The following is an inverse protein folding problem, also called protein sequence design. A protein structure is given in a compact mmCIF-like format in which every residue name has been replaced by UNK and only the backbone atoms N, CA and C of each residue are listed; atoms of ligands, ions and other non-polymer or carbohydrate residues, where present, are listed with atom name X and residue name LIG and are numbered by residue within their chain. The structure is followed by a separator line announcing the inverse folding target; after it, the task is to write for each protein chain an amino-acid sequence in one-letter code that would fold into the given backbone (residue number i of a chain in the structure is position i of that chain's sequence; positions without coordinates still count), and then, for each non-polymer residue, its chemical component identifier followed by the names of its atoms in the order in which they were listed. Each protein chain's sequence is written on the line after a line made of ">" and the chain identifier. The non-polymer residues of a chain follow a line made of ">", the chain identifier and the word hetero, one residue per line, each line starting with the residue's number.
data_IF_512195381630
#
_entry.id   IF_512195381630
#
_cell.length_a   1.000
_cell.length_b   1.000
_cell.length_c   1.000
_cell.angle_alpha   90.00
_cell.angle_beta   90.00
_cell.angle_gamma   90.00
#
_symmetry.space_group_name_H-M   'P 1'
#
loop_
_entity.id
_entity.type
_entity.pdbx_description
1 polymer ?
#
# COMPACT_ATOMS: atom_id res chain seq x y z
N UNK A 1 70.61 -20.27 17.81
CA UNK A 1 69.94 -20.10 18.28
C UNK A 1 68.88 -18.59 18.43
N UNK A 2 69.81 -17.94 18.74
CA UNK A 2 68.92 -16.25 18.82
C UNK A 2 68.12 -16.22 17.49
N UNK A 3 69.25 -15.97 16.89
CA UNK A 3 68.52 -14.96 15.49
C UNK A 3 66.94 -15.71 14.54
N UNK A 4 66.60 -17.24 14.77
CA UNK A 4 65.54 -17.56 14.67
C UNK A 4 64.51 -17.36 15.10
N UNK A 5 64.89 -17.66 16.74
CA UNK A 5 63.55 -16.99 17.55
C UNK A 5 63.41 -15.66 17.56
N UNK A 6 64.50 -14.95 17.20
CA UNK A 6 63.70 -13.29 17.04
C UNK A 6 62.54 -12.92 15.63
N UNK A 7 63.03 -13.82 14.36
CA UNK A 7 62.56 -13.73 13.45
C UNK A 7 61.30 -14.53 13.62
N UNK A 8 61.38 -15.44 13.57
CA UNK A 8 59.92 -16.44 14.38
C UNK A 8 58.95 -14.96 15.65
N UNK A 9 59.19 -14.75 16.33
CA UNK A 9 58.45 -13.59 17.03
C UNK A 9 58.15 -12.98 16.57
N UNK A 10 59.39 -12.35 15.60
CA UNK A 10 58.64 -10.74 14.98
C UNK A 10 57.65 -11.20 13.78
N UNK A 11 57.63 -12.09 13.13
CA UNK A 11 56.73 -12.39 11.88
C UNK A 11 55.32 -12.57 13.35
N UNK A 12 54.90 -13.59 13.62
CA UNK A 12 53.97 -13.77 14.77
C UNK A 12 53.50 -12.40 15.10
N UNK A 13 54.42 -11.06 15.97
CA UNK A 13 54.08 -9.96 16.22
C UNK A 13 53.37 -9.37 14.52
N UNK A 14 53.92 -9.42 13.54
CA UNK A 14 53.27 -9.05 12.73
C UNK A 14 52.02 -9.15 12.03
N UNK A 15 51.76 -10.39 12.43
CA UNK A 15 50.61 -11.19 11.68
C UNK A 15 49.64 -10.54 13.06
N UNK A 16 49.78 -10.87 13.86
CA UNK A 16 48.71 -10.28 14.93
C UNK A 16 48.52 -9.17 15.00
N UNK A 17 49.50 -7.59 14.91
CA UNK A 17 49.44 -6.19 14.56
C UNK A 17 48.43 -6.08 13.01
N UNK A 18 48.89 -6.96 12.61
CA UNK A 18 47.71 -7.04 11.12
C UNK A 18 46.88 -7.25 11.58
N UNK A 19 46.50 -8.49 11.58
CA UNK A 19 44.58 -9.25 12.67
C UNK A 19 44.10 -8.01 13.05
N UNK A 20 45.11 -7.45 14.62
CA UNK A 20 44.34 -6.37 14.85
C UNK A 20 43.71 -5.23 14.44
N UNK A 21 44.78 -4.83 13.42
CA UNK A 21 44.38 -3.26 12.65
C UNK A 21 43.30 -3.82 11.33
N UNK A 22 43.19 -5.34 10.64
CA UNK A 22 41.76 -5.25 10.09
C UNK A 22 40.76 -5.71 11.03
N UNK A 23 40.64 -5.90 12.23
CA UNK A 23 39.64 -6.02 12.72
C UNK A 23 38.95 -4.08 13.65
N UNK A 24 40.37 -3.56 13.98
CA UNK A 24 39.99 -2.00 13.76
C UNK A 24 38.93 -1.10 12.72
N UNK A 25 39.50 -1.64 11.74
CA UNK A 25 38.83 -1.29 10.45
C UNK A 25 37.75 -1.57 10.15
N UNK A 26 37.65 -2.88 10.73
CA UNK A 26 35.78 -3.24 10.72
C UNK A 26 35.17 -2.59 11.76
N UNK A 27 35.38 -2.75 12.71
CA UNK A 27 34.87 -2.16 14.25
C UNK A 27 34.66 -0.47 13.46
N UNK A 28 35.35 -0.17 13.21
CA UNK A 28 35.42 1.52 12.63
C UNK A 28 34.36 1.85 11.63
N UNK A 29 34.32 0.80 10.68
CA UNK A 29 33.44 0.69 9.61
C UNK A 29 31.55 0.85 10.49
N UNK A 30 31.88 -0.40 10.97
CA UNK A 30 30.49 -1.11 11.24
C UNK A 30 29.71 -0.16 12.54
N UNK A 31 30.62 0.98 13.11
CA UNK A 31 30.34 2.26 13.90
C UNK A 31 29.78 3.32 13.40
N UNK A 32 30.95 3.54 12.14
CA UNK A 32 30.53 4.37 11.41
C UNK A 32 28.87 3.94 10.69
N UNK A 33 28.40 3.11 10.06
CA UNK A 33 27.14 2.90 9.22
C UNK A 33 26.35 2.88 10.35
N UNK A 34 26.47 2.16 11.74
CA UNK A 34 25.69 2.43 12.57
C UNK A 34 25.02 4.08 12.84
N UNK A 35 26.29 5.12 13.05
CA UNK A 35 26.14 6.28 13.27
C UNK A 35 25.22 6.84 12.16
N UNK A 36 25.80 6.97 10.98
CA UNK A 36 24.86 7.16 10.21
C UNK A 36 23.44 6.70 9.68
N UNK A 37 23.40 5.48 10.37
CA UNK A 37 21.78 5.03 10.38
C UNK A 37 21.13 5.64 11.21
N UNK A 38 21.68 5.92 12.49
CA UNK A 38 21.66 6.61 13.62
C UNK A 38 20.66 8.43 13.05
N UNK A 39 21.51 8.74 12.77
CA UNK A 39 21.40 10.19 11.83
C UNK A 39 20.43 10.24 11.43
N UNK A 40 20.57 9.19 10.08
CA UNK A 40 19.25 9.62 9.19
C UNK A 40 17.68 9.00 10.13
N UNK A 41 17.88 7.82 10.74
CA UNK A 41 16.83 7.46 11.76
C UNK A 41 16.27 9.06 12.47
N UNK A 42 17.00 9.04 12.98
CA UNK A 42 16.54 10.76 13.64
C UNK A 42 15.88 11.71 12.80
N UNK A 43 16.79 11.97 11.65
CA UNK A 43 16.00 12.93 10.57
C UNK A 43 15.00 12.12 9.81
N UNK A 44 14.64 11.26 9.83
CA UNK A 44 13.07 11.04 9.45
C UNK A 44 11.99 11.19 10.55
N UNK A 45 12.62 10.91 11.86
CA UNK A 45 11.78 10.88 13.01
C UNK A 45 11.52 12.40 13.28
N UNK A 46 12.34 13.50 13.17
CA UNK A 46 11.94 14.94 12.85
C UNK A 46 11.21 15.30 11.94
N UNK A 47 11.41 14.89 10.80
CA UNK A 47 10.42 15.40 10.10
C UNK A 47 8.31 14.55 9.75
N UNK A 48 8.50 13.52 10.55
CA UNK A 48 7.41 12.72 11.05
C UNK A 48 6.91 13.79 12.19
N UNK A 49 7.54 14.39 13.33
CA UNK A 49 7.27 14.76 14.79
C UNK A 49 7.19 15.88 13.65
N UNK A 50 7.84 17.20 13.31
CA UNK A 50 6.97 18.43 12.37
C UNK A 50 5.97 17.97 11.67
N UNK A 51 5.64 16.95 10.94
CA UNK A 51 4.56 17.20 10.55
C UNK A 51 3.11 17.23 11.51
N UNK A 52 3.41 15.97 12.57
CA UNK A 52 2.43 15.62 13.35
C UNK A 52 1.75 17.29 13.99
N UNK A 53 2.69 17.76 14.10
CA UNK A 53 2.87 19.09 14.87
C UNK A 53 1.77 19.99 14.25
N UNK A 54 2.54 19.98 13.31
CA UNK A 54 1.83 21.35 12.23
C UNK A 54 0.71 21.05 12.31
N UNK A 55 0.05 19.92 11.45
CA UNK A 55 -1.14 19.29 11.02
C UNK A 55 -2.32 19.16 12.50
N UNK A 56 -1.33 19.17 13.95
CA UNK A 56 -2.59 19.17 14.26
C UNK A 56 -2.71 20.64 14.78
N UNK A 57 -1.90 21.38 14.48
CA UNK A 57 -2.22 23.20 15.00
C UNK A 57 -3.27 23.45 13.88
N UNK A 58 -3.37 22.96 13.06
CA UNK A 58 -3.49 22.89 11.47
C UNK A 58 -5.30 22.69 12.12
N UNK A 59 -5.25 21.80 12.59
CA UNK A 59 -6.84 21.26 13.06
C UNK A 59 -7.15 21.89 13.97
N UNK A 60 -6.86 22.24 14.60
CA UNK A 60 -7.57 23.33 15.77
C UNK A 60 -8.08 24.67 15.78
N UNK A 61 -7.75 24.94 14.35
CA UNK A 61 -8.19 26.03 13.49
C UNK A 61 -9.05 26.58 12.79
N UNK A 62 -9.86 27.58 13.40
CA UNK A 62 -11.56 27.85 12.75
C UNK A 62 -11.76 27.65 11.36
N UNK A 63 -10.79 27.79 10.67
CA UNK A 63 -10.79 27.78 8.65
C UNK A 63 -10.78 26.15 7.76
N UNK A 64 -11.72 25.16 7.87
CA UNK A 64 -11.67 23.89 7.79
C UNK A 64 -11.22 24.03 6.36
N UNK A 65 -11.80 24.89 5.55
CA UNK A 65 -11.96 24.25 3.76
C UNK A 65 -10.04 24.99 3.43
N UNK A 66 -9.05 26.00 4.10
CA UNK A 66 -7.76 26.42 3.61
C UNK A 66 -7.07 25.46 4.39
N UNK A 67 -7.15 24.93 5.22
CA UNK A 67 -6.74 24.21 6.33
C UNK A 67 -6.34 22.65 5.47
N UNK A 68 -7.09 22.04 4.72
CA UNK A 68 -7.12 21.05 4.18
C UNK A 68 -5.98 21.37 2.79
N UNK A 69 -5.97 22.43 2.61
CA UNK A 69 -4.63 22.63 0.86
C UNK A 69 -3.75 22.83 1.99
N UNK A 70 -3.32 23.46 2.94
CA UNK A 70 -2.23 23.37 3.78
C UNK A 70 -1.90 21.94 4.59
N UNK A 71 -2.43 21.80 5.13
CA UNK A 71 -2.60 20.29 5.64
C UNK A 71 -1.89 19.08 4.23
N UNK A 72 -2.78 19.09 3.07
CA UNK A 72 -2.52 18.22 1.69
C UNK A 72 -0.94 18.60 1.56
N UNK A 73 -0.62 20.23 1.08
CA UNK A 73 0.43 20.49 0.65
C UNK A 73 1.93 20.09 2.09
N UNK A 74 1.80 19.61 3.00
CA UNK A 74 2.95 19.27 3.74
C UNK A 74 2.37 17.63 3.92
N UNK A 75 1.47 16.84 3.74
CA UNK A 75 1.19 15.57 3.95
C UNK A 75 1.96 14.85 2.33
N UNK A 76 1.67 15.33 1.27
CA UNK A 76 3.09 14.68 0.23
C UNK A 76 4.05 15.05 0.44
N UNK A 77 4.41 16.21 0.55
CA UNK A 77 6.54 15.75 0.49
C UNK A 77 7.02 15.19 1.87
N UNK A 78 6.25 15.02 2.90
CA UNK A 78 6.52 14.44 4.12
C UNK A 78 6.54 13.34 3.90
N UNK A 79 5.61 12.13 3.35
CA UNK A 79 5.69 11.14 2.90
C UNK A 79 6.55 10.41 1.82
N UNK A 80 6.88 11.34 0.71
CA UNK A 80 8.24 11.01 0.35
C UNK A 80 9.43 10.71 1.00
N UNK A 81 9.77 11.82 2.60
CA UNK A 81 10.93 11.15 2.88
C UNK A 81 10.93 10.59 4.24
N UNK A 82 9.47 9.86 4.27
CA UNK A 82 9.53 9.21 5.21
C UNK A 82 9.31 7.52 4.76
N UNK A 83 9.95 6.47 5.93
CA UNK A 83 9.97 5.43 5.52
C UNK A 83 8.65 4.81 5.74
N UNK A 84 8.54 3.28 5.98
CA UNK A 84 7.31 2.50 5.37
C UNK A 84 6.70 2.55 6.58
N UNK A 85 7.62 2.52 8.10
CA UNK A 85 6.97 3.03 10.14
C UNK A 85 6.00 4.13 9.97
N UNK A 86 7.12 5.17 9.96
CA UNK A 86 6.35 6.58 9.84
C UNK A 86 5.35 6.87 8.68
N UNK A 87 5.44 6.01 7.40
CA UNK A 87 4.13 6.34 6.75
C UNK A 87 2.97 5.75 7.31
N UNK A 88 2.98 4.35 8.11
CA UNK A 88 2.25 3.77 8.44
C UNK A 88 1.86 4.74 9.88
N UNK A 89 2.18 5.08 10.39
CA UNK A 89 1.92 6.33 11.86
C UNK A 89 1.19 7.34 10.89
N UNK A 90 2.26 7.85 10.09
CA UNK A 90 1.20 9.04 9.27
C UNK A 90 -0.23 8.82 9.08
N UNK A 91 -0.22 7.54 7.95
CA UNK A 91 -1.58 6.97 7.54
C UNK A 91 -2.44 6.99 8.70
N UNK A 92 -2.05 6.42 10.03
CA UNK A 92 -2.95 6.11 11.07
C UNK A 92 -3.48 7.51 11.79
N UNK A 93 -2.43 8.58 11.79
CA UNK A 93 -3.09 10.12 12.33
C UNK A 93 -3.96 10.42 11.01
N UNK A 94 -3.33 10.40 9.97
CA UNK A 94 -4.49 10.91 9.16
C UNK A 94 -6.17 9.99 9.22
N UNK A 95 -6.04 9.04 9.26
CA UNK A 95 -7.35 8.22 9.37
C UNK A 95 -8.12 8.50 10.60
N UNK A 96 -7.50 8.77 11.82
CA UNK A 96 -7.83 9.07 13.27
C UNK A 96 -8.33 10.27 13.41
N UNK A 97 -7.57 11.75 12.38
CA UNK A 97 -8.27 12.35 12.80
C UNK A 97 -8.93 12.75 11.66
N UNK A 98 -9.53 11.90 10.96
CA UNK A 98 -11.19 11.71 10.92
C UNK A 98 -10.36 12.61 8.96
N UNK A 99 -9.46 13.03 8.45
CA UNK A 99 -8.77 13.39 7.62
C UNK A 99 -9.03 12.60 5.74
N UNK A 100 -8.94 11.25 6.38
CA UNK A 100 -9.27 10.03 5.30
C UNK A 100 -10.17 9.24 5.41
N UNK A 101 -10.87 9.57 6.64
CA UNK A 101 -12.15 9.15 6.87
C UNK A 101 -13.61 9.29 6.02
N UNK A 102 -14.28 8.92 5.84
CA UNK A 102 -15.14 9.05 4.83
C UNK A 102 -16.84 9.18 5.67
N UNK A 103 -16.92 9.73 7.01
CA UNK A 103 -18.45 9.88 7.77
C UNK A 103 -19.49 9.76 6.68
N UNK A 104 -20.95 9.39 6.27
CA UNK A 104 -22.17 9.08 5.95
C UNK A 104 -22.26 10.32 5.77
N UNK A 105 -22.52 11.37 7.14
CA UNK A 105 -23.34 12.66 6.59
C UNK A 105 -22.52 13.90 6.39
N UNK A 106 -21.32 13.56 5.66
CA UNK A 106 -20.03 14.91 5.34
C UNK A 106 -19.96 14.46 3.68
N UNK A 107 -19.78 15.64 2.95
CA UNK A 107 -19.50 15.41 1.78
C UNK A 107 -18.41 15.05 1.50
N UNK A 108 -17.89 14.33 0.76
CA UNK A 108 -16.30 13.87 0.17
C UNK A 108 -15.82 14.67 0.08
N UNK A 109 -15.84 16.35 -0.16
CA UNK A 109 -15.56 17.35 -0.72
C UNK A 109 -14.19 17.90 0.98
N UNK A 110 -15.08 17.26 2.11
CA UNK A 110 -14.55 17.51 3.35
C UNK A 110 -13.18 17.19 3.62
N UNK A 111 -12.77 15.56 2.94
CA UNK A 111 -11.81 14.62 2.84
C UNK A 111 -10.56 15.31 2.76
N UNK A 112 -9.41 15.02 3.40
CA UNK A 112 -8.25 15.61 2.52
C UNK A 112 -8.42 15.02 1.47
N UNK A 113 -7.94 15.41 0.47
CA UNK A 113 -7.37 15.06 -0.85
C UNK A 113 -5.78 14.32 -0.71
N UNK A 114 -6.05 13.22 -0.56
CA UNK A 114 -4.42 12.60 -0.82
C UNK A 114 -4.05 11.96 -2.12
N UNK A 115 -4.60 12.33 -3.38
CA UNK A 115 -4.46 11.94 -4.52
C UNK A 115 -2.83 12.02 -4.90
N UNK A 116 -2.08 10.35 -4.90
CA UNK A 116 -0.99 10.29 -5.59
C UNK A 116 -0.07 10.46 -4.15
N UNK A 117 -0.74 9.96 -2.86
CA UNK A 117 0.12 9.95 -2.02
C UNK A 117 0.98 8.35 -1.99
N UNK A 118 1.88 8.52 -1.32
CA UNK A 118 2.80 7.31 -1.68
C UNK A 118 2.66 6.71 -0.02
N UNK A 119 2.21 5.72 0.03
CA UNK A 119 1.65 4.99 1.05
C UNK A 119 2.19 3.90 0.83
N UNK A 120 3.50 2.96 -0.22
CA UNK A 120 3.66 1.95 -0.28
C UNK A 120 4.74 1.21 0.75
N UNK A 121 4.90 -0.20 0.63
CA UNK A 121 5.27 -0.72 1.69
C UNK A 121 4.91 -0.91 3.64
N UNK A 122 3.46 0.18 3.64
CA UNK A 122 2.90 -0.05 4.71
C UNK A 122 2.48 -1.29 5.34
N UNK A 123 2.36 -2.12 6.42
CA UNK A 123 2.25 -3.23 7.03
C UNK A 123 1.08 -2.87 8.31
N UNK A 124 0.26 -3.40 8.03
CA UNK A 124 -0.96 -2.98 9.40
C UNK A 124 -1.36 -4.93 9.50
N UNK A 125 -1.53 -5.48 10.91
CA UNK A 125 -1.82 -6.61 11.20
C UNK A 125 -2.49 -6.73 12.28
N UNK A 126 -3.98 -7.22 12.18
CA UNK A 126 -4.44 -7.31 13.46
C UNK A 126 -4.02 -8.20 14.06
N UNK A 127 -3.97 -8.38 15.52
CA UNK A 127 -4.02 -9.28 16.71
C UNK A 127 -5.19 -9.10 17.28
N UNK A 128 -5.29 -9.94 19.14
CA UNK A 128 -5.87 -10.15 19.58
C UNK A 128 -5.85 -8.95 20.24
N UNK A 129 -4.74 -8.12 20.69
CA UNK A 129 -4.59 -7.01 21.69
C UNK A 129 -4.64 -5.44 20.49
N UNK A 130 -4.36 -5.46 19.28
CA UNK A 130 -4.34 -4.92 18.31
C UNK A 130 -5.47 -5.06 17.29
N UNK A 131 -6.79 -4.16 17.21
CA UNK A 131 -7.78 -4.62 16.18
C UNK A 131 -7.18 -3.52 15.12
N UNK A 132 -6.81 -4.17 13.67
CA UNK A 132 -6.56 -3.87 12.50
C UNK A 132 -7.94 -3.35 12.01
N UNK A 133 -9.06 -2.11 12.21
CA UNK A 133 -9.70 -1.72 10.97
C UNK A 133 -9.97 -0.67 10.79
N UNK A 134 -10.53 -0.60 9.34
CA UNK A 134 -10.31 0.75 8.49
C UNK A 134 -12.37 0.44 7.52
N UNK A 135 -13.26 0.93 8.36
CA UNK A 135 -14.50 1.47 8.11
C UNK A 135 -13.93 2.68 7.77
N UNK A 136 -15.04 2.84 6.58
CA UNK A 136 -15.04 3.70 5.42
C UNK A 136 -13.68 4.51 4.99
N UNK A 137 -12.42 4.13 5.14
CA UNK A 137 -11.60 4.56 4.58
C UNK A 137 -11.31 5.00 3.06
N UNK A 138 -10.90 6.09 3.04
CA UNK A 138 -10.76 7.02 1.55
C UNK A 138 -9.35 7.29 1.24
N UNK A 139 -9.31 5.85 0.29
CA UNK A 139 -7.96 6.20 -0.75
C UNK A 139 -7.80 6.36 -1.99
N UNK A 140 -8.66 7.01 -2.46
CA UNK A 140 -8.67 7.66 -4.07
C UNK A 140 -7.61 8.07 -4.56
N UNK A 141 -7.02 7.43 -5.57
CA UNK A 141 -5.58 7.95 -6.52
C UNK A 141 -4.62 7.96 -5.74
N UNK A 142 -4.54 6.93 -4.89
CA UNK A 142 -2.73 6.91 -4.40
C UNK A 142 -2.09 5.22 -4.35
N UNK A 143 -0.88 5.57 -3.64
CA UNK A 143 -0.08 4.18 -3.92
C UNK A 143 0.33 3.55 -2.69
N UNK A 144 0.23 2.46 -3.50
CA UNK A 144 -0.72 1.24 -1.70
C UNK A 144 0.42 -0.08 -2.65
N UNK A 145 1.75 0.16 -3.27
CA UNK A 145 1.55 -1.14 -3.65
C UNK A 145 3.09 -1.73 -2.59
N UNK A 146 3.33 -3.19 -2.40
CA UNK A 146 3.42 -4.11 -1.55
C UNK A 146 3.26 -3.48 -0.46
N UNK A 147 2.14 -2.92 -0.09
CA UNK A 147 1.22 -2.78 1.33
C UNK A 147 0.80 -4.06 1.73
N UNK A 148 0.34 -3.96 2.62
CA UNK A 148 0.19 -5.19 3.50
C UNK A 148 -1.41 -4.88 4.65
N UNK A 149 -2.16 -5.40 4.49
CA UNK A 149 -3.38 -5.51 5.42
C UNK A 149 -4.11 -7.10 5.96
N UNK A 150 -3.09 -7.48 7.18
CA UNK A 150 -3.65 -9.55 7.95
C UNK A 150 -4.16 -8.80 9.10
N UNK A 151 -5.65 -9.84 8.63
CA UNK A 151 -5.95 -9.58 9.85
C UNK A 151 -7.02 -8.86 10.11
N UNK A 152 -7.62 -7.97 9.16
CA UNK A 152 -7.95 -6.35 9.16
C UNK A 152 -9.64 -6.74 8.76
N UNK A 153 -10.19 -5.64 9.39
CA UNK A 153 -11.79 -5.43 9.16
C UNK A 153 -11.51 -4.21 8.02
N UNK A 154 -12.13 -4.62 6.80
CA UNK A 154 -11.87 -3.45 6.20
C UNK A 154 -13.41 -3.04 5.36
N UNK A 155 -14.55 -2.52 5.77
CA UNK A 155 -15.66 -2.06 5.37
C UNK A 155 -15.94 -0.33 4.82
N UNK A 156 -16.72 -0.26 3.71
CA UNK A 156 -17.34 0.66 2.98
C UNK A 156 -15.50 1.80 2.35
N UNK A 157 -14.86 0.79 2.68
CA UNK A 157 -13.28 1.58 1.68
C UNK A 157 -13.65 2.11 0.49
N UNK A 158 -13.02 3.27 -0.13
CA UNK A 158 -12.51 3.25 -1.24
C UNK A 158 -11.13 3.13 -2.20
N UNK A 159 -10.42 2.58 -2.81
CA UNK A 159 -9.70 2.07 -3.04
C UNK A 159 -9.30 2.73 -4.83
N UNK A 160 -10.80 3.04 -5.41
CA UNK A 160 -10.41 3.26 -6.91
C UNK A 160 -9.52 3.88 -7.16
N UNK A 161 -9.12 3.86 -8.24
CA UNK A 161 -7.88 4.29 -9.08
C UNK A 161 -6.78 3.70 -8.40
N UNK A 162 -6.42 3.32 -7.26
CA UNK A 162 -5.38 2.88 -6.62
C UNK A 162 -4.26 2.14 -7.14
N UNK A 163 -2.88 2.34 -7.09
CA UNK A 163 -1.82 2.07 -7.78
C UNK A 163 -1.24 0.97 -6.67
N UNK A 164 -1.65 -0.33 -6.93
CA UNK A 164 -1.49 -1.57 -5.43
C UNK A 164 -0.98 -2.91 -5.85
N UNK A 165 0.41 -2.82 -6.75
CA UNK A 165 1.37 -3.53 -7.03
C UNK A 165 1.58 -4.54 -5.90
N UNK A 166 1.43 -6.01 -5.85
CA UNK A 166 2.02 -7.11 -4.98
C UNK A 166 1.19 -6.52 -3.31
N UNK A 167 -0.28 -5.55 -3.41
CA UNK A 167 -0.64 -5.61 -2.06
C UNK A 167 -1.51 -6.54 -1.45
N UNK A 168 -0.77 -6.74 -0.41
CA UNK A 168 -1.62 -8.37 0.26
C UNK A 168 -2.85 -7.80 1.11
N UNK A 169 -3.87 -8.41 1.38
CA UNK A 169 -5.24 -8.91 1.91
C UNK A 169 -5.13 -9.87 2.52
N UNK A 170 -4.34 -10.39 2.97
CA UNK A 170 -4.77 -11.63 3.78
C UNK A 170 -5.16 -12.30 5.17
N UNK A 171 -6.41 -13.30 5.15
CA UNK A 171 -7.27 -13.43 5.84
C UNK A 171 -7.89 -12.18 7.02
N UNK A 172 -8.45 -11.30 5.46
CA UNK A 172 -9.08 -10.47 6.15
C UNK A 172 -10.44 -10.32 6.05
N UNK A 173 -11.22 -9.54 6.90
CA UNK A 173 -12.91 -9.79 6.04
C UNK A 173 -13.07 -8.00 5.53
N UNK A 174 -13.24 -8.19 4.26
CA UNK A 174 -13.53 -7.21 3.11
C UNK A 174 -14.93 -6.95 2.91
N UNK A 175 -15.44 -5.82 3.46
CA UNK A 175 -17.19 -5.59 2.61
C UNK A 175 -17.80 -4.31 2.18
N UNK A 176 -18.28 -4.01 1.57
CA UNK A 176 -18.92 -2.84 0.88
C UNK A 176 -18.00 -1.99 0.42
N UNK A 177 -16.61 -2.69 -0.48
CA UNK A 177 -15.90 -1.87 -0.84
C UNK A 177 -15.36 -1.87 -1.80
N UNK A 178 -14.70 -1.00 -2.77
CA UNK A 178 -14.35 -0.38 -3.44
C UNK A 178 -13.01 -0.15 -4.50
N UNK A 179 -12.95 -1.49 -5.05
CA UNK A 179 -11.05 -0.96 -6.28
C UNK A 179 -11.54 -0.54 -7.48
N UNK A 180 -12.27 -0.30 -8.06
CA UNK A 180 -12.80 0.06 -8.94
C UNK A 180 -11.31 0.85 -9.92
N UNK A 181 -11.20 0.35 -10.89
CA UNK A 181 -9.71 1.26 -11.81
C UNK A 181 -8.66 1.05 -11.25
N UNK A 182 -8.40 0.17 -10.20
CA UNK A 182 -7.51 0.10 -9.50
C UNK A 182 -6.12 -1.12 -10.35
N UNK A 183 -5.20 -0.83 -10.15
CA UNK A 183 -4.10 -1.63 -10.20
C UNK A 183 -3.58 -2.60 -9.04
N UNK A 184 -4.09 -3.91 -9.42
CA UNK A 184 -4.14 -5.23 -8.39
C UNK A 184 -2.95 -6.11 -8.94
N UNK A 185 -2.31 -6.10 -9.87
CA UNK A 185 -1.32 -7.50 -10.20
C UNK A 185 -0.65 -7.71 -9.37
N UNK A 186 -0.51 -9.04 -8.99
CA UNK A 186 -0.22 -9.69 -8.15
C UNK A 186 -0.66 -9.51 -6.86
N UNK A 187 -1.86 -8.71 -6.82
CA UNK A 187 -2.11 -8.63 -5.35
C UNK A 187 -2.57 -10.17 -4.80
N UNK A 188 -2.64 -10.10 -3.18
CA UNK A 188 -3.35 -11.38 -2.64
C UNK A 188 -4.19 -10.98 -1.67
N UNK A 189 -5.19 -11.78 -2.08
CA UNK A 189 -6.43 -11.71 -1.19
C UNK A 189 -7.01 -13.41 -0.54
N UNK A 190 -6.02 -13.72 -0.20
CA UNK A 190 -6.12 -15.19 0.21
C UNK A 190 -6.67 -15.06 1.71
N UNK A 191 -7.50 -16.36 2.32
CA UNK A 191 -8.05 -16.49 2.81
C UNK A 191 -9.05 -15.76 3.57
N UNK A 192 -9.01 -14.36 2.38
CA UNK A 192 -10.06 -13.37 2.75
C UNK A 192 -11.36 -13.54 2.58
N UNK A 193 -12.42 -12.85 3.71
CA UNK A 193 -13.87 -13.04 3.52
C UNK A 193 -14.35 -11.85 2.33
N UNK A 194 -14.95 -11.62 1.49
CA UNK A 194 -15.64 -10.70 0.61
C UNK A 194 -16.68 -11.12 0.45
N UNK A 195 -17.38 -9.61 0.78
CA UNK A 195 -19.22 -9.43 0.70
C UNK A 195 -19.09 -8.11 -0.25
N UNK A 196 -19.74 -7.99 -1.25
CA UNK A 196 -20.15 -6.63 -1.86
C UNK A 196 -19.46 -5.82 -2.31
N UNK A 197 -18.08 -6.73 -2.94
CA UNK A 197 -17.60 -6.10 -3.73
C UNK A 197 -17.08 -5.65 -4.82
N UNK A 198 -16.73 -4.43 -5.17
CA UNK A 198 -16.42 -3.87 -6.52
C UNK A 198 -15.06 -3.60 -7.12
N UNK A 199 -14.96 -4.78 -8.15
CA UNK A 199 -13.58 -4.55 -8.25
C UNK A 199 -13.93 -4.33 -9.97
N UNK A 200 -14.83 -3.45 -10.38
CA UNK A 200 -15.05 -3.21 -11.66
C UNK A 200 -13.70 -2.14 -12.60
N UNK A 201 -13.73 -3.02 -14.04
CA UNK A 201 -12.56 -2.15 -14.69
C UNK A 201 -11.18 -2.12 -13.58
N UNK A 202 -10.62 -2.75 -13.13
CA UNK A 202 -9.52 -3.25 -12.05
C UNK A 202 -8.39 -4.23 -12.82
N UNK A 203 -7.23 -4.05 -12.70
CA UNK A 203 -6.34 -4.80 -13.26
C UNK A 203 -5.97 -5.90 -12.16
N UNK A 204 -6.24 -7.30 -12.29
CA UNK A 204 -6.15 -8.50 -11.05
C UNK A 204 -5.35 -9.56 -11.82
N UNK A 205 -4.43 -9.34 -12.56
CA UNK A 205 -3.67 -9.78 -13.26
C UNK A 205 -2.27 -10.36 -12.12
N UNK A 206 -2.44 -11.70 -12.30
CA UNK A 206 -1.62 -12.66 -11.88
C UNK A 206 -1.81 -12.49 -9.84
N UNK A 207 -3.14 -12.14 -9.87
CA UNK A 207 -3.33 -11.91 -8.34
C UNK A 207 -4.10 -13.34 -7.43
N UNK A 208 -3.95 -13.33 -6.84
CA UNK A 208 -4.27 -14.60 -5.98
C UNK A 208 -5.74 -14.49 -5.02
N UNK A 209 -6.62 -15.69 -4.89
CA UNK A 209 -7.72 -15.80 -4.37
C UNK A 209 -7.97 -16.88 -3.75
N UNK A 210 -6.64 -17.69 -3.63
CA UNK A 210 -7.03 -19.19 -2.63
C UNK A 210 -7.41 -19.10 -1.50
N UNK A 211 -8.62 -20.38 -0.88
CA UNK A 211 -9.04 -19.62 0.02
C UNK A 211 -10.03 -18.98 0.36
N UNK A 212 -9.81 -17.64 -0.06
CA UNK A 212 -10.94 -16.59 -0.03
C UNK A 212 -12.30 -17.07 -0.49
N UNK A 213 -13.54 -16.01 0.54
CA UNK A 213 -14.90 -16.93 0.58
C UNK A 213 -15.99 -15.87 0.29
N UNK A 214 -16.71 -15.64 -0.91
CA UNK A 214 -18.11 -14.95 -1.37
C UNK A 214 -18.98 -15.91 -1.57
N UNK A 215 -20.46 -14.88 -1.73
CA UNK A 215 -21.88 -15.27 -1.76
C UNK A 215 -21.46 -14.47 -3.39
N UNK A 216 -22.48 -15.91 -4.11
CA UNK A 216 -23.12 -15.36 -5.67
C UNK A 216 -23.45 -13.90 -5.35
N UNK A 217 -22.90 -12.94 -6.54
CA UNK A 217 -23.51 -11.79 -7.32
C UNK A 217 -22.88 -10.70 -5.88
N UNK A 218 -21.85 -11.53 -4.71
CA UNK A 218 -21.44 -10.45 -3.97
C UNK A 218 -19.73 -9.59 -4.66
N UNK A 219 -19.35 -10.29 -5.57
CA UNK A 219 -18.18 -9.82 -5.83
C UNK A 219 -18.52 -9.41 -7.28
N UNK A 220 -17.59 -7.87 -7.94
CA UNK A 220 -18.01 -7.59 -9.23
C UNK A 220 -16.77 -7.58 -10.35
N UNK A 221 -16.65 -8.58 -11.11
CA UNK A 221 -15.18 -8.42 -11.73
C UNK A 221 -15.83 -7.42 -13.62
N UNK A 222 -16.62 -6.83 -13.07
CA UNK A 222 -16.94 -6.06 -14.40
C UNK A 222 -15.85 -5.44 -15.31
N UNK A 223 -15.51 -5.67 -16.48
CA UNK A 223 -14.31 -4.96 -17.15
C UNK A 223 -13.22 -5.04 -16.29
N UNK A 224 -13.13 -6.21 -15.88
CA UNK A 224 -11.50 -6.50 -15.30
C UNK A 224 -10.98 -7.25 -15.88
N UNK A 225 -9.83 -7.34 -16.03
CA UNK A 225 -8.38 -8.30 -16.46
C UNK A 225 -8.40 -9.32 -15.52
N UNK A 226 -8.17 -10.46 -15.04
CA UNK A 226 -8.18 -11.37 -14.58
C UNK A 226 -6.77 -12.37 -15.30
N UNK A 227 -5.86 -12.28 -16.11
CA UNK A 227 -5.38 -12.85 -16.66
C UNK A 227 -4.61 -13.70 -15.60
N UNK A 228 -4.01 -14.68 -15.45
CA UNK A 228 -3.41 -15.79 -14.61
C UNK A 228 -3.72 -14.99 -12.93
N UNK A 229 -4.86 -15.05 -12.69
CA UNK A 229 -5.53 -15.11 -11.70
C UNK A 229 -5.64 -16.28 -10.89
N UNK A 230 -5.44 -16.87 -9.93
CA UNK A 230 -5.62 -17.79 -9.24
C UNK A 230 -6.98 -17.76 -8.21
N UNK A 231 -8.12 -17.86 -9.04
CA UNK A 231 -9.64 -18.06 -8.72
C UNK A 231 -10.27 -19.34 -8.63
N UNK A 232 -10.87 -20.12 -8.39
CA UNK A 232 -11.43 -21.27 -8.30
C UNK A 232 -12.72 -21.02 -9.48
N UNK A 233 -13.35 -21.82 -10.19
CA UNK A 233 -14.58 -21.99 -10.92
C UNK A 233 -15.84 -22.02 -9.85
N UNK A 234 -15.65 -21.99 -8.55
CA UNK A 234 -17.18 -21.67 -8.09
C UNK A 234 -16.91 -20.44 -7.80
N UNK A 235 -15.73 -19.47 -7.24
CA UNK A 235 -15.72 -18.58 -7.09
C UNK A 235 -16.14 -17.78 -8.36
N UNK A 236 -15.97 -18.04 -9.82
CA UNK A 236 -16.07 -17.32 -10.64
C UNK A 236 -17.34 -17.54 -10.96
N UNK A 237 -17.90 -18.43 -10.85
CA UNK A 237 -19.74 -18.56 -10.65
C UNK A 237 -20.08 -17.86 -9.92
N UNK A 238 -19.77 -17.46 -9.04
CA UNK A 238 -20.59 -16.68 -7.73
C UNK A 238 -19.92 -15.15 -7.99
N UNK A 239 -19.35 -14.52 -9.38
CA UNK A 239 -19.26 -13.60 -9.77
C UNK A 239 -19.95 -12.99 -11.28
N UNK A 240 -20.02 -11.39 -11.07
CA UNK A 240 -20.35 -10.56 -12.27
C UNK A 240 -18.48 -11.01 -12.73
N UNK A 241 -19.18 -10.85 -14.05
CA UNK A 241 -17.63 -11.45 -15.47
C UNK A 241 -18.45 -10.66 -16.50
N UNK A 242 -18.90 -9.59 -16.51
CA UNK A 242 -19.11 -8.97 -17.84
C UNK A 242 -18.06 -7.95 -18.64
N UNK A 243 -17.63 -8.34 -19.71
CA UNK A 243 -16.62 -7.84 -20.40
C UNK A 243 -15.23 -8.29 -19.96
N UNK A 244 -15.11 -9.23 -18.96
CA UNK A 244 -13.76 -9.34 -18.30
C UNK A 244 -13.12 -10.37 -19.28
N UNK A 245 -11.83 -10.35 -18.76
CA UNK A 245 -10.74 -11.56 -19.36
C UNK A 245 -10.51 -12.05 -17.97
N UNK A 246 -10.58 -13.57 -18.58
CA UNK A 246 -10.39 -14.98 -17.56
C UNK A 246 -8.87 -15.11 -17.24
N UNK A 247 -8.91 -15.69 -16.31
CA UNK A 247 -7.62 -16.25 -15.76
C UNK A 247 -6.63 -17.02 -17.02
N UNK A 248 -7.46 -17.60 -17.57
CA UNK A 248 -6.73 -18.27 -19.15
C UNK A 248 -6.43 -17.35 -20.01
N UNK A 249 -6.60 -16.14 -20.16
CA UNK A 249 -6.20 -14.95 -20.88
C UNK A 249 -7.56 -14.74 -21.96
N UNK A 250 -8.52 -16.28 -22.11
CA UNK A 250 -9.58 -16.00 -22.45
C UNK A 250 -11.36 -14.92 -22.42
N UNK A 251 -11.61 -13.97 -23.10
CA UNK A 251 -12.88 -12.93 -23.04
C UNK A 251 -13.84 -13.99 -21.98
N UNK A 252 -14.65 -13.35 -21.16
CA UNK A 252 -15.71 -13.78 -20.41
C UNK A 252 -16.94 -13.65 -20.74
N UNK A 253 -17.97 -13.37 -20.29
CA UNK A 253 -19.52 -13.06 -21.17
C UNK A 253 -19.33 -11.53 -21.73
N UNK A 254 -19.48 -11.41 -23.29
CA UNK A 254 -19.56 -9.92 -23.63
C UNK A 254 -21.04 -9.59 -23.40
N UNK A 255 -21.02 -8.18 -22.92
CA UNK A 255 -22.50 -7.23 -22.68
C UNK A 255 -22.38 -6.48 -23.67
N UNK A 256 -23.02 -6.53 -24.66
CA UNK A 256 -22.95 -5.33 -25.92
C UNK A 256 -23.46 -4.19 -25.64
N UNK A 257 -24.43 -3.91 -24.92
CA UNK A 257 -25.48 -2.97 -25.03
C UNK A 257 -25.01 -1.44 -24.51
N UNK A 258 -23.69 -1.32 -24.01
CA UNK A 258 -22.44 -0.58 -23.90
C UNK A 258 -21.51 -0.29 -24.70
N UNK A 259 -21.15 -1.49 -25.77
CA UNK A 259 -19.96 -0.92 -26.68
C UNK A 259 -20.13 -0.20 -27.69
N UNK A 260 -19.46 0.65 -27.85
CA UNK A 260 -19.59 1.46 -28.90
C UNK A 260 -19.14 0.46 -30.27
N UNK A 261 -19.62 0.51 -31.17
CA UNK A 261 -19.78 -0.27 -32.00
C UNK A 261 -18.79 0.51 -33.30
N UNK A 262 -17.61 0.10 -33.72
CA UNK A 262 -16.58 0.79 -34.77
C UNK A 262 -17.32 1.62 -35.77
N UNK A 263 -18.82 1.66 -35.73
CA UNK A 263 -19.59 2.55 -36.70
C UNK A 263 -19.83 4.05 -35.93
N UNK A 264 -19.85 3.90 -34.60
CA UNK A 264 -20.23 5.42 -34.33
C UNK A 264 -19.59 6.13 -33.46
N UNK A 265 -18.13 6.10 -33.94
CA UNK A 265 -16.83 6.38 -33.16
C UNK A 265 -16.71 7.63 -34.44
N UNK A 266 -17.12 8.28 -35.45
CA UNK A 266 -16.69 8.93 -36.42
C UNK A 266 -18.07 10.06 -36.63
N UNK A 267 -19.20 10.07 -35.62
CA UNK A 267 -20.22 11.02 -35.64
C UNK A 267 -19.96 12.00 -34.54
N UNK A 268 -19.26 12.30 -34.34
CA UNK A 268 -18.75 12.80 -32.42
C UNK A 268 -17.73 13.88 -32.81
N UNK A 269 -17.00 14.04 -33.55
CA UNK A 269 -16.22 15.47 -33.79
C UNK A 269 -16.27 16.20 -34.52
N UNK A 270 -17.53 16.60 -34.06
CA UNK A 270 -17.90 18.66 -34.99
C UNK A 270 -16.68 19.26 -34.86
N UNK A 271 -15.92 19.73 -35.75
CA UNK A 271 -15.25 21.29 -35.48
C UNK A 271 -14.97 21.94 -34.74
#
# INVERSE_FOLDING_TARGET
>A
MIGVFTVVTTVLQQKLSYQQREQDKEDARLFRQQSERQADNLRIETVFDNYVNDVSELLTMKNQTQNLVHIRTKTLPSLRQLDAERKQHLFLFLYESGLIYHHHMKPISSLLRVNYANFNDIFFKGTIEIQCSFPRLYLHEVYLSNSSFIDCYIDRANFSNAIMYKATFFNTLIIRSSFKFALLVKANFSNSKLATMDFSAASLVESVFTGALWKEGNVNFANTNLTGAIISNEQLHNSTLYNCILPNGTWGLIYTKNLVVNGDVEQNVSM
#
